data_IF_152616132940
#
_entry.id   IF_152616132940
#
_cell.length_a   1.000
_cell.length_b   1.000
_cell.length_c   1.000
_cell.angle_alpha   90.00
_cell.angle_beta   90.00
_cell.angle_gamma   90.00
#
_symmetry.space_group_name_H-M   'P 1'
#
loop_
_entity.id
_entity.type
_entity.pdbx_description
1 polymer ?
#
# COMPACT_ATOMS: atom_id res chain seq x y z
N UNK A 1 -48.19 26.88 -18.79
CA UNK A 1 -47.12 26.60 -18.81
C UNK A 1 -45.79 27.58 -18.00
N UNK A 2 -45.23 26.50 -16.70
CA UNK A 2 -43.98 27.41 -16.21
C UNK A 2 -42.61 27.16 -17.19
N UNK A 3 -42.21 28.32 -17.64
CA UNK A 3 -41.03 28.19 -18.63
C UNK A 3 -40.19 28.46 -17.64
N UNK A 4 -38.93 27.82 -16.81
CA UNK A 4 -37.62 28.40 -16.17
C UNK A 4 -36.49 28.39 -16.85
N UNK A 5 -35.56 29.52 -16.81
CA UNK A 5 -34.63 30.30 -17.82
C UNK A 5 -33.74 30.14 -16.99
N UNK A 6 -32.91 29.36 -16.92
CA UNK A 6 -31.84 29.57 -15.82
C UNK A 6 -30.50 30.06 -16.98
N UNK A 7 -30.03 31.56 -16.08
CA UNK A 7 -29.08 32.21 -16.41
C UNK A 7 -27.67 31.80 -16.15
N UNK A 8 -26.53 32.06 -17.24
CA UNK A 8 -25.59 31.35 -16.68
C UNK A 8 -25.05 30.24 -16.67
N UNK A 9 -25.62 28.91 -17.31
CA UNK A 9 -25.14 28.04 -17.31
C UNK A 9 -24.44 27.90 -18.33
N UNK A 10 -24.57 28.43 -19.69
CA UNK A 10 -23.41 28.70 -21.10
C UNK A 10 -22.22 28.97 -20.13
N UNK A 11 -22.10 29.99 -19.60
CA UNK A 11 -20.93 30.66 -18.94
C UNK A 11 -20.09 29.62 -18.14
N UNK A 12 -20.85 28.91 -17.02
CA UNK A 12 -20.84 28.21 -16.34
C UNK A 12 -20.23 26.39 -16.84
N UNK A 13 -20.36 26.28 -18.02
CA UNK A 13 -20.36 24.92 -18.80
C UNK A 13 -18.94 25.51 -19.43
N UNK A 14 -18.32 26.37 -19.69
CA UNK A 14 -17.07 27.58 -20.83
C UNK A 14 -16.63 26.96 -19.71
N UNK A 15 -16.25 27.61 -18.28
CA UNK A 15 -15.91 27.66 -17.26
C UNK A 15 -15.10 25.94 -16.85
N UNK A 16 -16.25 25.13 -17.31
CA UNK A 16 -15.92 23.75 -16.58
C UNK A 16 -15.05 23.22 -17.74
N UNK A 17 -15.47 23.50 -18.62
CA UNK A 17 -14.39 22.57 -19.76
C UNK A 17 -13.24 23.39 -19.99
N UNK A 18 -12.75 24.99 -19.51
CA UNK A 18 -11.65 24.77 -19.08
C UNK A 18 -10.31 24.42 -18.03
N UNK A 19 -11.23 23.87 -17.38
CA UNK A 19 -10.57 22.91 -15.45
C UNK A 19 -9.67 22.18 -16.61
N UNK A 20 -8.43 21.92 -15.97
CA UNK A 20 -7.44 20.88 -16.35
C UNK A 20 -7.56 19.78 -14.80
N UNK A 21 -8.41 18.83 -14.69
CA UNK A 21 -8.30 17.37 -13.93
C UNK A 21 -6.88 17.04 -14.09
N UNK A 22 -6.18 16.64 -14.70
CA UNK A 22 -5.34 15.87 -14.56
C UNK A 22 -3.90 15.69 -13.81
N UNK A 23 -3.86 17.38 -13.68
CA UNK A 23 -2.64 17.07 -11.87
C UNK A 23 -3.18 16.66 -10.60
N UNK A 24 -4.47 17.08 -10.48
CA UNK A 24 -5.36 16.76 -9.12
C UNK A 24 -5.58 15.14 -9.34
N UNK A 25 -5.97 14.71 -10.85
CA UNK A 25 -6.48 13.24 -10.18
C UNK A 25 -4.54 12.33 -10.57
N UNK A 26 -3.55 13.01 -10.60
CA UNK A 26 -2.24 12.43 -10.39
C UNK A 26 -2.29 12.20 -9.17
N UNK A 27 -2.26 13.10 -8.68
CA UNK A 27 -1.61 13.37 -7.19
C UNK A 27 -2.68 12.55 -6.33
N UNK A 28 -4.06 12.68 -6.51
CA UNK A 28 -5.28 11.89 -5.79
C UNK A 28 -4.60 10.21 -5.81
N UNK A 29 -4.25 9.89 -7.40
CA UNK A 29 -3.97 8.37 -7.45
C UNK A 29 -2.71 7.60 -6.79
N UNK A 30 -1.35 9.11 -7.02
CA UNK A 30 -0.15 8.40 -5.66
C UNK A 30 -0.47 8.66 -4.29
N UNK A 31 -1.87 9.44 -4.20
CA UNK A 31 -2.12 9.70 -2.52
C UNK A 31 -2.81 8.32 -1.95
N UNK A 32 -3.44 7.80 -3.00
CA UNK A 32 -4.02 6.70 -2.60
C UNK A 32 -3.27 5.48 -2.67
N UNK A 33 -2.28 5.42 -3.58
CA UNK A 33 -1.40 4.69 -3.27
C UNK A 33 -0.26 4.51 -2.22
N UNK A 34 -0.08 5.56 -1.63
CA UNK A 34 0.36 5.08 -0.61
C UNK A 34 -0.23 5.41 0.59
N UNK A 35 -1.54 5.25 0.81
CA UNK A 35 -2.51 4.89 1.57
C UNK A 35 -2.55 3.01 1.80
N UNK A 36 -2.45 2.84 0.47
CA UNK A 36 -2.45 1.08 0.34
C UNK A 36 -1.42 0.84 0.85
N UNK A 37 0.10 1.68 0.52
CA UNK A 37 1.11 1.06 1.23
C UNK A 37 1.06 1.59 2.68
N UNK A 38 0.95 2.63 3.60
CA UNK A 38 0.31 2.73 4.47
C UNK A 38 -0.25 1.32 5.67
N UNK A 39 -1.03 0.61 4.42
CA UNK A 39 -1.65 -0.38 5.06
C UNK A 39 -0.87 -2.18 5.35
N UNK A 40 -0.10 -1.84 4.06
CA UNK A 40 0.42 -3.44 3.72
C UNK A 40 1.93 -3.21 4.26
N UNK A 41 2.59 -2.47 3.89
CA UNK A 41 4.13 -2.16 4.91
C UNK A 41 4.27 -2.37 6.17
N UNK A 42 3.65 -1.96 7.22
CA UNK A 42 3.61 -2.46 8.14
C UNK A 42 3.89 -4.10 8.84
N UNK A 43 5.18 -4.20 9.57
CA UNK A 43 5.25 -5.47 10.11
C UNK A 43 3.89 -5.93 10.75
N UNK A 44 3.57 -7.04 10.92
CA UNK A 44 2.27 -7.37 11.51
C UNK A 44 2.33 -7.45 13.53
N UNK A 45 1.76 -6.75 14.09
CA UNK A 45 1.79 -6.89 15.54
C UNK A 45 2.27 -7.77 16.12
N UNK A 46 3.31 -7.56 17.66
CA UNK A 46 3.74 -8.83 18.19
C UNK A 46 2.35 -9.21 18.72
N UNK A 47 1.74 -10.22 18.49
CA UNK A 47 0.92 -10.41 19.25
C UNK A 47 1.96 -12.19 19.71
N UNK A 48 1.19 -12.73 20.57
CA UNK A 48 1.59 -14.59 20.96
C UNK A 48 1.78 -15.06 19.77
N UNK A 49 0.99 -14.80 18.64
CA UNK A 49 1.12 -16.10 18.20
C UNK A 49 2.30 -15.93 16.51
N UNK A 50 2.81 -14.48 16.67
CA UNK A 50 4.18 -13.98 15.74
C UNK A 50 5.32 -13.84 17.00
N UNK A 51 5.11 -14.18 18.42
CA UNK A 51 5.75 -14.35 19.24
C UNK A 51 6.21 -16.14 19.54
N UNK A 52 6.66 -16.86 18.90
CA UNK A 52 6.82 -18.26 19.02
C UNK A 52 8.19 -18.37 20.06
N UNK A 53 7.66 -18.93 21.57
CA UNK A 53 8.94 -19.56 22.10
C UNK A 53 9.14 -20.24 21.71
N UNK A 54 10.81 -20.47 21.32
CA UNK A 54 11.15 -21.78 21.27
C UNK A 54 11.55 -22.72 20.04
N UNK A 55 11.43 -21.99 18.80
CA UNK A 55 11.84 -22.65 17.66
C UNK A 55 13.35 -22.04 17.41
N UNK A 56 13.90 -21.33 18.11
CA UNK A 56 15.33 -20.89 17.36
C UNK A 56 15.76 -21.13 18.75
N UNK A 57 16.40 -21.58 19.51
CA UNK A 57 17.66 -21.63 20.77
C UNK A 57 18.73 -21.72 19.97
N UNK A 58 19.28 -20.15 19.96
CA UNK A 58 20.59 -19.90 19.78
C UNK A 58 21.01 -19.34 20.44
N UNK A 59 22.39 -20.57 20.44
CA UNK A 59 23.39 -20.60 21.40
C UNK A 59 22.77 -20.16 23.14
N UNK A 60 22.28 -21.46 23.63
CA UNK A 60 21.95 -21.04 25.65
C UNK A 60 21.28 -20.17 26.12
N UNK A 61 20.62 -19.39 24.92
CA UNK A 61 19.59 -18.00 25.47
C UNK A 61 18.32 -18.74 25.35
N UNK A 62 17.67 -18.37 25.88
CA UNK A 62 15.69 -18.38 25.88
C UNK A 62 15.20 -16.56 25.05
N UNK A 63 15.80 -16.26 24.36
CA UNK A 63 14.99 -15.40 23.71
C UNK A 63 14.49 -15.74 22.27
N UNK A 64 12.63 -15.85 22.17
CA UNK A 64 12.49 -15.92 21.08
C UNK A 64 12.37 -15.47 20.41
N UNK A 65 13.19 -15.48 19.16
CA UNK A 65 13.27 -14.23 17.94
C UNK A 65 11.92 -13.84 17.39
N UNK A 66 11.60 -12.50 17.67
CA UNK A 66 10.63 -12.07 16.20
C UNK A 66 10.79 -12.87 15.23
N UNK A 67 9.93 -13.45 14.80
CA UNK A 67 9.81 -13.72 13.03
C UNK A 67 10.44 -13.03 12.28
N UNK A 68 9.85 -11.92 12.53
CA UNK A 68 10.46 -10.86 11.04
C UNK A 68 11.61 -10.05 11.78
N UNK A 69 12.75 -11.06 12.82
CA UNK A 69 13.54 -10.17 12.59
C UNK A 69 14.53 -11.38 12.28
N UNK A 70 13.99 -12.56 11.98
CA UNK A 70 14.97 -13.75 11.60
C UNK A 70 16.42 -13.44 10.66
N UNK A 71 16.40 -12.32 9.75
CA UNK A 71 17.26 -11.75 9.46
C UNK A 71 18.73 -11.37 10.19
N UNK A 72 18.37 -11.40 11.44
CA UNK A 72 19.72 -11.12 12.12
C UNK A 72 19.99 -12.36 13.27
N UNK A 73 19.09 -13.56 12.83
CA UNK A 73 19.46 -14.98 13.41
C UNK A 73 20.69 -15.69 12.80
N UNK A 74 21.06 -16.83 13.25
CA UNK A 74 22.20 -17.36 12.96
C UNK A 74 21.49 -17.98 11.48
N UNK A 75 22.59 -18.51 10.90
CA UNK A 75 22.81 -18.92 9.71
C UNK A 75 21.89 -20.34 9.38
N UNK A 76 21.24 -20.46 8.03
CA UNK A 76 20.88 -21.70 8.49
C UNK A 76 20.99 -22.22 6.60
N UNK A 77 21.19 -23.52 6.75
CA UNK A 77 21.26 -24.26 5.14
C UNK A 77 20.07 -24.47 4.39
N UNK A 78 19.56 -23.72 3.37
CA UNK A 78 18.41 -24.18 2.53
C UNK A 78 18.69 -25.37 2.41
N UNK A 79 17.39 -25.65 1.31
CA UNK A 79 17.49 -27.52 0.91
C UNK A 79 18.17 -27.07 -0.11
N UNK A 80 18.80 -26.20 -1.05
CA UNK A 80 19.13 -26.66 -2.42
C UNK A 80 20.94 -25.81 -2.20
N UNK A 81 21.13 -26.16 -0.48
CA UNK A 81 22.67 -26.20 -0.31
C UNK A 81 23.11 -24.51 -0.21
N UNK A 82 22.21 -23.66 -0.23
CA UNK A 82 22.97 -22.20 -0.16
C UNK A 82 22.36 -21.41 1.29
N UNK A 83 23.24 -20.71 1.77
CA UNK A 83 23.15 -20.22 3.27
C UNK A 83 21.77 -19.27 3.03
N UNK A 84 20.83 -19.33 4.29
CA UNK A 84 19.69 -18.02 4.80
C UNK A 84 20.30 -17.58 6.16
N UNK A 85 20.25 -16.67 6.36
CA UNK A 85 20.26 -15.78 7.65
C UNK A 85 20.61 -14.18 7.32
N UNK A 86 21.51 -13.74 8.35
CA UNK A 86 21.21 -12.13 8.30
C UNK A 86 20.99 -11.47 7.57
N UNK A 87 22.04 -11.65 6.72
CA UNK A 87 21.93 -10.43 4.95
C UNK A 87 20.77 -11.01 4.41
N UNK A 88 19.96 -12.10 4.58
CA UNK A 88 18.98 -12.03 3.51
C UNK A 88 17.51 -10.90 3.39
N UNK A 89 17.31 -10.77 4.89
CA UNK A 89 16.40 -9.34 4.66
C UNK A 89 16.77 -8.21 3.70
N UNK A 90 16.01 -8.44 2.94
CA UNK A 90 16.09 -6.46 2.16
C UNK A 90 15.38 -5.50 2.76
N UNK A 91 14.69 -5.55 4.08
CA UNK A 91 14.16 -4.83 4.62
C UNK A 91 13.05 -4.43 3.94
N UNK A 92 11.83 -5.33 4.06
CA UNK A 92 10.62 -5.84 3.19
C UNK A 92 9.83 -4.35 3.04
N UNK A 93 9.84 -3.81 4.30
CA UNK A 93 8.93 -2.65 4.52
C UNK A 93 9.90 -1.32 3.97
N UNK A 94 10.90 -1.17 3.77
CA UNK A 94 11.91 -0.46 3.27
C UNK A 94 12.09 0.04 1.58
N UNK A 95 11.89 -1.16 0.96
CA UNK A 95 11.35 -1.77 -0.29
C UNK A 95 10.25 -1.42 -1.34
N UNK A 96 9.03 -0.65 -0.62
CA UNK A 96 8.22 -0.02 -0.87
C UNK A 96 8.41 1.27 -2.34
N UNK A 97 7.67 1.12 -3.36
CA UNK A 97 8.22 2.37 -4.02
C UNK A 97 6.46 2.45 -4.97
N UNK A 98 6.36 3.72 -5.00
CA UNK A 98 5.09 4.50 -5.70
C UNK A 98 5.74 5.05 -7.20
N UNK A 99 5.27 4.88 -8.45
CA UNK A 99 5.60 4.88 -9.54
C UNK A 99 4.21 5.71 -10.18
N UNK A 100 4.64 6.79 -11.22
CA UNK A 100 3.66 6.95 -11.80
C UNK A 100 3.82 6.33 -13.05
N UNK A 101 2.27 5.89 -13.22
CA UNK A 101 1.93 4.79 -14.78
C UNK A 101 0.58 5.76 -15.41
N UNK A 102 1.01 6.03 -16.45
CA UNK A 102 0.15 6.47 -17.96
C UNK A 102 0.23 8.08 -17.64
N UNK A 103 -0.94 8.28 -17.71
CA UNK A 103 -1.37 9.99 -17.62
C UNK A 103 -1.77 10.10 -15.87
N UNK A 104 -2.46 9.69 -15.43
CA UNK A 104 -2.94 9.59 -14.17
C UNK A 104 -2.89 8.69 -13.01
N UNK A 105 -2.38 7.82 -13.39
CA UNK A 105 -2.60 6.22 -12.82
C UNK A 105 -0.93 6.49 -11.70
N UNK A 106 -1.00 5.52 -10.81
CA UNK A 106 -0.06 5.13 -9.83
C UNK A 106 0.47 3.82 -10.01
N UNK A 107 1.81 3.11 -9.63
CA UNK A 107 1.74 1.27 -9.39
C UNK A 107 2.25 1.90 -8.07
N UNK A 108 2.01 0.61 -7.29
CA UNK A 108 2.84 0.53 -5.80
C UNK A 108 3.37 -0.46 -6.28
N UNK A 109 4.62 -0.86 -5.76
CA UNK A 109 5.33 -2.43 -6.13
C UNK A 109 6.48 -2.01 -4.60
N UNK A 110 6.89 -3.47 -4.62
CA UNK A 110 8.08 -3.57 -3.64
C UNK A 110 9.33 -4.25 -4.02
N UNK A 111 10.14 -4.14 -4.22
CA UNK A 111 11.32 -4.69 -4.73
C UNK A 111 12.25 -5.65 -4.03
N UNK A 112 12.04 -6.29 -3.14
CA UNK A 112 12.52 -7.29 -2.18
C UNK A 112 11.65 -8.61 -3.02
N UNK A 113 12.71 -9.47 -3.51
CA UNK A 113 12.30 -10.64 -4.45
C UNK A 113 11.47 -11.16 -3.67
N UNK A 114 11.17 -11.66 -2.44
CA UNK A 114 10.60 -12.32 -1.55
C UNK A 114 8.89 -11.86 -1.40
N UNK A 115 8.74 -10.89 -2.25
CA UNK A 115 7.16 -9.54 -1.62
C UNK A 115 6.05 -10.45 -1.84
N UNK A 116 6.32 -11.20 -2.98
CA UNK A 116 5.03 -11.92 -4.27
C UNK A 116 4.66 -12.91 -2.82
N UNK A 117 5.53 -13.26 -1.94
CA UNK A 117 5.47 -14.73 -1.00
C UNK A 117 4.83 -14.04 0.45
N UNK A 118 5.43 -12.77 0.52
CA UNK A 118 4.56 -12.36 1.19
C UNK A 118 3.32 -11.19 1.27
N UNK A 119 3.04 -10.87 0.13
CA UNK A 119 2.60 -9.79 0.00
C UNK A 119 0.98 -10.12 -1.07
N UNK A 120 2.02 -10.78 -2.10
CA UNK A 120 0.93 -11.01 -3.16
C UNK A 120 -0.40 -12.27 -3.29
N UNK A 121 -1.83 -12.10 -3.10
CA UNK A 121 -2.71 -12.45 -3.03
C UNK A 121 -2.80 -13.76 -2.86
N UNK A 122 -1.91 -14.04 -4.90
CA UNK A 122 -2.37 -15.55 -5.20
C UNK A 122 -0.80 -16.31 -4.51
N UNK A 123 -0.13 -15.23 -4.47
CA UNK A 123 1.53 -16.37 -4.32
C UNK A 123 1.56 -16.21 -2.78
N UNK A 124 0.89 -15.80 -1.87
CA UNK A 124 0.77 -15.54 0.10
C UNK A 124 1.55 -16.97 0.34
N UNK A 125 2.42 -17.50 0.93
CA UNK A 125 2.78 -18.59 1.84
C UNK A 125 2.06 -18.74 2.63
N UNK A 126 1.25 -19.40 3.09
CA UNK A 126 0.63 -19.91 4.16
C UNK A 126 1.32 -19.38 5.47
N UNK A 127 2.09 -19.46 5.79
CA UNK A 127 3.32 -19.04 6.91
C UNK A 127 2.75 -17.65 7.25
N UNK A 128 3.17 -16.91 5.96
CA UNK A 128 3.00 -15.30 6.24
C UNK A 128 1.30 -14.73 6.51
N UNK A 129 0.50 -15.46 6.30
CA UNK A 129 -0.80 -15.84 6.43
C UNK A 129 -0.93 -16.34 7.74
N UNK A 130 -0.60 -17.06 7.90
CA UNK A 130 -0.74 -17.24 9.71
C UNK A 130 -0.14 -16.46 10.72
N UNK A 131 0.71 -15.49 10.02
CA UNK A 131 1.39 -14.40 10.79
C UNK A 131 0.20 -13.19 10.86
N UNK A 132 -0.75 -12.81 10.04
CA UNK A 132 -1.52 -11.60 9.89
C UNK A 132 -0.67 -10.65 8.70
N UNK A 133 0.26 -11.06 7.92
CA UNK A 133 0.73 -10.42 6.85
C UNK A 133 -0.53 -10.16 5.69
N UNK A 134 -0.70 -8.69 5.72
CA UNK A 134 -1.86 -8.37 4.53
C UNK A 134 -1.04 -8.03 3.28
N UNK A 135 -2.27 -8.74 2.46
CA UNK A 135 -1.97 -8.67 1.00
C UNK A 135 -2.06 -7.65 -0.02
N UNK A 136 -1.80 -7.38 -0.52
CA UNK A 136 -1.58 -6.01 -1.57
C UNK A 136 -3.18 -5.96 -1.77
N UNK A 137 -4.05 -7.00 -2.20
CA UNK A 137 -5.49 -6.83 -2.57
C UNK A 137 -6.00 -6.72 -0.99
N UNK A 138 -5.67 -7.13 -0.23
CA UNK A 138 -6.16 -6.70 1.49
C UNK A 138 -6.19 -5.63 1.49
N UNK A 139 -5.12 -4.62 1.05
CA UNK A 139 -4.96 -2.83 1.04
C UNK A 139 -5.88 -2.18 0.24
N UNK A 140 -5.78 -3.08 -0.75
CA UNK A 140 -6.90 -2.19 -2.40
C UNK A 140 -8.07 -2.64 -1.69
N UNK A 141 -8.23 -3.56 -1.10
CA UNK A 141 -9.90 -3.56 -0.47
C UNK A 141 -10.20 -2.67 0.20
N UNK A 142 -9.46 -2.96 1.85
CA UNK A 142 -9.54 -1.99 2.75
C UNK A 142 -9.62 -0.22 2.38
N UNK A 143 -8.93 0.28 1.11
CA UNK A 143 -8.96 1.96 1.11
C UNK A 143 -10.61 1.89 0.26
N UNK A 144 -10.64 0.79 -0.63
CA UNK A 144 -12.09 1.61 -1.31
C UNK A 144 -13.21 1.30 -0.04
N UNK A 145 -13.25 -0.12 0.72
CA UNK A 145 -14.46 0.16 1.50
C UNK A 145 -14.70 0.75 2.62
N UNK A 146 -13.67 1.50 3.00
CA UNK A 146 -13.65 2.81 3.89
C UNK A 146 -13.98 3.98 3.03
N UNK A 147 -13.80 4.12 2.12
CA UNK A 147 -14.21 5.26 1.20
C UNK A 147 -12.84 6.04 1.04
N UNK A 148 -11.81 5.85 1.63
CA UNK A 148 -10.59 6.55 1.74
C UNK A 148 -10.19 7.28 -0.05
N UNK A 149 -10.40 5.99 -0.80
CA UNK A 149 -10.06 6.64 -2.05
C UNK A 149 -10.75 7.65 -2.65
N UNK A 150 -12.37 7.64 -2.77
CA UNK A 150 -13.52 8.43 -2.74
C UNK A 150 -13.32 9.78 -2.36
N UNK A 151 -12.83 9.89 -0.85
CA UNK A 151 -12.33 11.19 -0.31
C UNK A 151 -11.26 11.72 -0.40
N UNK A 152 -9.92 10.78 -0.86
CA UNK A 152 -9.18 11.83 -1.21
C UNK A 152 -9.11 12.41 -2.90
N UNK A 153 -10.26 11.42 -4.15
CA UNK A 153 -10.17 11.80 -5.05
C UNK A 153 -11.36 13.36 -5.51
N UNK A 154 -12.01 13.24 -4.44
CA UNK A 154 -12.89 13.93 -4.05
C UNK A 154 -12.68 15.70 -3.44
N UNK A 155 -11.43 15.56 -2.83
CA UNK A 155 -10.57 16.41 -1.97
C UNK A 155 -9.84 16.93 -3.10
N UNK A 156 -9.42 16.41 -3.84
CA UNK A 156 -8.32 16.95 -4.86
C UNK A 156 -9.07 17.56 -6.16
N UNK A 157 -10.57 16.97 -6.02
CA UNK A 157 -11.39 17.95 -7.41
C UNK A 157 -11.74 19.10 -6.58
N UNK A 158 -12.80 18.84 -5.31
CA UNK A 158 -12.61 20.45 -5.01
C UNK A 158 -11.94 21.37 -5.08
N UNK A 159 -10.62 21.08 -4.56
CA UNK A 159 -9.60 21.93 -4.21
C UNK A 159 -9.01 22.54 -6.31
N UNK A 160 -9.24 21.72 -6.81
CA UNK A 160 -9.42 21.84 -7.88
C UNK A 160 -10.08 22.91 -8.59
N UNK A 161 -11.55 22.68 -8.17
CA UNK A 161 -12.94 23.81 -8.47
C UNK A 161 -12.86 25.13 -7.83
N UNK A 162 -11.97 24.64 -6.55
CA UNK A 162 -11.98 26.49 -5.63
C UNK A 162 -10.76 26.98 -6.71
N UNK A 163 -9.93 26.66 -7.18
CA UNK A 163 -8.54 27.28 -7.41
C UNK A 163 -9.46 28.14 -8.65
N UNK A 164 -9.91 27.25 -9.07
CA UNK A 164 -10.88 27.91 -10.72
C UNK A 164 -11.91 28.78 -10.30
N UNK A 165 -11.59 29.24 -9.80
CA UNK A 165 -13.36 30.13 -8.81
C UNK A 165 -14.81 29.60 -9.18
N UNK A 166 -15.16 27.98 -8.84
CA UNK A 166 -16.43 27.39 -9.59
C UNK A 166 -16.89 26.71 -8.65
N UNK A 167 -16.63 26.60 -6.94
CA UNK A 167 -16.72 26.47 -5.75
C UNK A 167 -15.97 27.33 -4.47
#
# INVERSE_FOLDING_TARGET
>A
MLAMRIEGLAALQTRFKGVNFKPALRTATRAIALEIQGIVAPYPPETAANMKPGWFVIGGGKRGNRWYERGYGTKWLRRDGSEGGRKTSQMLNRQWNVQRHGDIGAVLGNKASYSPFVHGADQQASFHAAHNWRTDEAGVKHVSQTGAANKIVNSAIDNTLRRAGLI
#
